data_IF_281215264534
#
_entry.id   IF_281215264534
#
_cell.length_a   1.000
_cell.length_b   1.000
_cell.length_c   1.000
_cell.angle_alpha   90.00
_cell.angle_beta   90.00
_cell.angle_gamma   90.00
#
_symmetry.space_group_name_H-M   'P 1'
#
loop_
_entity.id
_entity.type
_entity.pdbx_description
1 polymer ?
#
# COMPACT_ATOMS: atom_id res chain seq x y z
N UNK A 1 33.04 -4.28 -13.43
CA UNK A 1 31.96 -3.94 -14.05
C UNK A 1 30.85 -4.77 -13.63
N UNK A 2 30.37 -4.12 -12.42
CA UNK A 2 28.66 -4.72 -12.35
C UNK A 2 27.85 -4.30 -12.45
N UNK A 3 27.00 -5.05 -13.53
CA UNK A 3 25.92 -4.32 -13.78
C UNK A 3 24.46 -3.78 -12.76
N UNK A 4 24.17 -2.78 -13.29
CA UNK A 4 22.85 -2.15 -12.32
C UNK A 4 21.92 -2.98 -11.94
N UNK A 5 21.86 -2.84 -10.48
CA UNK A 5 20.84 -3.56 -9.96
C UNK A 5 19.29 -3.67 -10.56
N UNK A 6 18.71 -4.54 -11.06
CA UNK A 6 17.74 -4.80 -11.85
C UNK A 6 16.27 -4.35 -10.92
N UNK A 7 16.01 -3.06 -10.42
CA UNK A 7 14.99 -1.86 -10.40
C UNK A 7 13.58 -2.56 -10.92
N UNK A 8 13.14 -3.38 -10.30
CA UNK A 8 11.58 -3.71 -11.38
C UNK A 8 10.44 -2.34 -11.64
N UNK A 9 11.22 -2.49 -12.99
CA UNK A 9 10.27 -1.53 -14.14
C UNK A 9 9.01 -1.56 -13.71
N UNK A 10 7.97 -1.15 -12.84
CA UNK A 10 6.91 -0.83 -13.39
C UNK A 10 6.28 -0.36 -14.53
N UNK A 11 6.04 -1.21 -15.52
CA UNK A 11 5.43 -1.31 -16.75
C UNK A 11 3.96 -0.21 -16.69
N UNK A 12 4.06 1.23 -17.52
CA UNK A 12 2.72 1.62 -17.42
C UNK A 12 1.56 0.97 -18.58
N UNK A 13 0.43 1.38 -18.64
CA UNK A 13 -0.48 0.32 -18.93
C UNK A 13 -0.72 0.90 -20.32
N UNK A 14 -1.18 0.24 -21.66
CA UNK A 14 -1.05 0.95 -22.98
C UNK A 14 -2.39 1.78 -23.10
N UNK A 15 -2.44 2.78 -23.32
CA UNK A 15 -2.95 3.65 -23.62
C UNK A 15 -4.41 3.28 -24.03
N UNK A 16 -4.93 2.09 -24.88
CA UNK A 16 -5.88 1.95 -25.49
C UNK A 16 -6.14 0.71 -24.13
N UNK A 17 -5.90 0.17 -23.53
CA UNK A 17 -6.09 -0.83 -22.31
C UNK A 17 -6.95 0.20 -21.19
N UNK A 18 -6.03 1.14 -20.65
CA UNK A 18 -6.83 2.57 -19.88
C UNK A 18 -8.27 2.91 -20.64
N UNK A 19 -8.38 3.27 -21.82
CA UNK A 19 -9.12 3.69 -21.99
C UNK A 19 -10.59 2.79 -22.34
N UNK A 20 -10.01 1.19 -22.56
CA UNK A 20 -11.36 -0.03 -22.60
C UNK A 20 -11.27 -0.04 -20.64
N UNK A 21 -10.84 -0.05 -20.26
CA UNK A 21 -10.92 0.20 -18.76
C UNK A 21 -12.09 0.94 -18.86
N UNK A 22 -11.80 1.98 -18.75
CA UNK A 22 -12.94 3.35 -18.65
C UNK A 22 -13.81 3.00 -19.23
N UNK A 23 -14.02 2.59 -20.35
CA UNK A 23 -15.50 2.16 -20.89
C UNK A 23 -16.09 1.24 -20.45
N UNK A 24 -15.53 -0.05 -19.99
CA UNK A 24 -15.93 -1.16 -19.51
C UNK A 24 -16.80 -0.81 -17.89
N UNK A 25 -16.14 0.14 -16.74
CA UNK A 25 -16.47 0.86 -16.20
C UNK A 25 -17.76 1.92 -16.19
N UNK A 26 -17.50 2.54 -17.53
CA UNK A 26 -19.08 3.60 -17.99
C UNK A 26 -20.14 2.30 -17.64
N UNK A 27 -19.80 1.01 -18.63
CA UNK A 27 -20.43 -0.19 -18.83
C UNK A 27 -21.09 -0.29 -17.73
N UNK A 28 -20.88 -0.70 -17.05
CA UNK A 28 -21.23 -0.83 -15.44
C UNK A 28 -21.98 0.02 -14.67
N UNK A 29 -21.31 0.96 -14.61
CA UNK A 29 -22.65 2.12 -14.14
C UNK A 29 -24.02 2.03 -14.98
N UNK A 30 -23.79 2.02 -15.86
CA UNK A 30 -24.88 2.14 -17.24
C UNK A 30 -25.70 0.94 -16.84
N UNK A 31 -25.25 -0.31 -17.00
CA UNK A 31 -25.64 -1.55 -16.86
C UNK A 31 -26.41 -1.41 -15.10
N UNK A 32 -25.68 -1.10 -14.13
CA UNK A 32 -26.62 -0.29 -12.50
C UNK A 32 -27.86 0.39 -12.91
N UNK A 33 -27.74 1.37 -13.63
CA UNK A 33 -28.51 2.47 -13.73
C UNK A 33 -29.94 1.59 -14.60
N UNK A 34 -29.44 1.11 -16.29
CA UNK A 34 -30.93 0.50 -16.52
C UNK A 34 -31.45 -1.13 -15.84
N UNK A 35 -30.62 -1.22 -15.36
CA UNK A 35 -31.22 -2.39 -14.18
C UNK A 35 -32.69 -1.61 -12.87
N UNK A 36 -32.10 -0.65 -12.88
CA UNK A 36 -32.71 -0.21 -11.50
C UNK A 36 -33.64 1.03 -12.30
N UNK A 37 -33.61 1.45 -13.58
CA UNK A 37 -34.94 1.85 -14.45
C UNK A 37 -35.56 0.29 -15.29
N UNK A 38 -35.07 -0.59 -15.31
CA UNK A 38 -36.01 -1.58 -15.32
C UNK A 38 -36.79 -2.02 -14.40
N UNK A 39 -36.73 -1.82 -13.44
CA UNK A 39 -36.90 -2.74 -11.88
C UNK A 39 -38.35 -1.86 -11.28
N UNK A 40 -37.66 -0.61 -11.33
CA UNK A 40 -38.39 0.44 -10.73
C UNK A 40 -39.64 1.40 -11.49
N UNK A 41 -38.55 1.84 -12.47
CA UNK A 41 -39.62 2.69 -13.46
C UNK A 41 -39.40 4.36 -12.78
N UNK A 42 -38.58 4.28 -12.02
CA UNK A 42 -38.47 6.06 -11.31
C UNK A 42 -37.09 6.14 -12.22
N UNK A 43 -37.33 7.41 -12.36
CA UNK A 43 -36.04 8.38 -12.69
C UNK A 43 -35.43 8.56 -11.93
N UNK A 44 -35.60 9.13 -10.60
CA UNK A 44 -34.99 9.22 -9.11
C UNK A 44 -33.92 8.31 -8.50
N UNK A 45 -34.72 7.13 -8.59
CA UNK A 45 -33.96 5.66 -8.22
C UNK A 45 -32.95 5.38 -8.89
N UNK A 46 -32.99 5.58 -10.37
CA UNK A 46 -31.96 4.86 -11.63
C UNK A 46 -31.28 6.31 -11.54
N UNK A 47 -30.92 7.43 -10.81
CA UNK A 47 -30.30 8.50 -10.80
C UNK A 47 -29.41 8.22 -9.03
N UNK A 48 -30.36 7.45 -8.61
CA UNK A 48 -29.30 7.53 -7.03
C UNK A 48 -28.51 6.40 -7.30
N UNK A 49 -28.87 5.04 -7.81
CA UNK A 49 -28.09 4.06 -8.43
C UNK A 49 -27.49 4.04 -9.41
N UNK A 50 -27.21 5.00 -9.73
CA UNK A 50 -26.25 5.44 -11.00
C UNK A 50 -24.98 6.37 -9.89
N UNK A 51 -25.27 7.20 -9.55
CA UNK A 51 -24.45 7.91 -8.36
C UNK A 51 -23.78 7.50 -7.12
N UNK A 52 -24.14 6.28 -7.09
CA UNK A 52 -23.98 5.26 -6.16
C UNK A 52 -22.77 4.25 -6.62
N UNK A 53 -23.29 3.83 -7.35
CA UNK A 53 -22.47 2.97 -8.49
C UNK A 53 -20.95 3.79 -8.32
N UNK A 54 -21.16 5.12 -9.45
CA UNK A 54 -19.73 5.79 -9.63
C UNK A 54 -19.17 6.07 -8.11
N UNK A 55 -20.09 5.92 -6.87
CA UNK A 55 -18.98 6.56 -5.67
C UNK A 55 -18.65 4.68 -4.92
N UNK A 56 -19.47 3.62 -5.39
CA UNK A 56 -18.65 2.66 -5.10
C UNK A 56 -17.06 2.44 -6.08
N UNK A 57 -17.22 2.57 -7.39
CA UNK A 57 -16.03 2.65 -7.81
C UNK A 57 -15.22 3.71 -7.64
N UNK A 58 -15.41 4.65 -7.44
CA UNK A 58 -14.74 5.94 -6.69
C UNK A 58 -13.89 5.24 -5.39
N UNK A 59 -14.46 4.76 -4.33
CA UNK A 59 -13.80 4.20 -3.26
C UNK A 59 -13.32 2.56 -3.43
N UNK A 60 -13.53 2.22 -4.73
CA UNK A 60 -12.69 1.05 -4.66
C UNK A 60 -11.33 1.16 -6.21
N UNK A 61 -11.59 2.18 -5.72
CA UNK A 61 -10.25 2.51 -7.21
C UNK A 61 -9.37 3.44 -5.95
N UNK A 62 -9.78 4.20 -5.24
CA UNK A 62 -9.17 5.07 -4.47
C UNK A 62 -8.42 4.68 -3.08
N UNK A 63 -9.29 3.36 -2.53
CA UNK A 63 -8.42 2.45 -1.26
C UNK A 63 -7.72 1.30 -1.96
N UNK A 64 -7.89 0.91 -3.28
CA UNK A 64 -7.01 -0.02 -3.68
C UNK A 64 -6.34 -0.37 -4.79
N UNK A 65 -6.91 0.67 -6.10
CA UNK A 65 -6.32 1.03 -7.39
C UNK A 65 -7.32 0.16 -8.16
N UNK A 66 -8.53 -0.25 -8.12
CA UNK A 66 -9.68 -1.82 -8.50
C UNK A 66 -10.66 -0.93 -9.07
N UNK A 67 -10.97 -1.09 -10.52
CA UNK A 67 -12.46 -1.01 -10.84
C UNK A 67 -12.80 -1.90 -11.76
N UNK A 68 -14.21 -2.47 -12.00
CA UNK A 68 -14.64 -3.70 -12.63
C UNK A 68 -13.62 -3.80 -13.85
N UNK A 69 -13.36 -2.97 -14.37
CA UNK A 69 -12.81 -2.44 -15.72
C UNK A 69 -11.02 -2.81 -15.99
N UNK A 70 -10.54 -2.34 -14.41
CA UNK A 70 -9.40 -2.56 -13.99
C UNK A 70 -8.72 -3.79 -13.74
N UNK A 71 -9.84 -4.56 -12.89
CA UNK A 71 -9.88 -6.11 -12.63
C UNK A 71 -9.89 -6.86 -13.93
N UNK A 72 -10.39 -6.71 -14.76
CA UNK A 72 -10.65 -7.32 -15.99
C UNK A 72 -9.30 -7.60 -17.06
N UNK A 73 -9.36 -6.23 -16.85
CA UNK A 73 -8.08 -5.21 -17.72
C UNK A 73 -6.63 -5.74 -17.08
N UNK A 74 -6.36 -6.23 -16.24
CA UNK A 74 -4.94 -6.60 -15.12
C UNK A 74 -4.58 -4.96 -14.26
N UNK A 75 -5.55 -4.42 -15.03
CA UNK A 75 -4.53 -2.83 -14.71
C UNK A 75 -4.89 -2.60 -13.01
N UNK A 76 -3.75 -1.64 -12.64
CA UNK A 76 -4.17 -0.77 -11.37
C UNK A 76 -3.77 0.85 -11.43
N UNK A 77 -4.48 1.46 -10.70
CA UNK A 77 -4.57 2.77 -10.14
C UNK A 77 -4.02 3.49 -9.41
N UNK A 78 -2.60 3.75 -9.23
CA UNK A 78 -1.21 4.22 -8.38
C UNK A 78 -1.44 5.53 -8.10
N UNK A 79 -0.41 6.12 -7.20
CA UNK A 79 -0.05 7.32 -7.29
C UNK A 79 1.14 7.38 -8.24
N UNK A 80 1.13 8.74 -9.09
CA UNK A 80 2.16 8.70 -10.34
C UNK A 80 3.14 9.14 -9.94
N UNK A 81 3.66 9.68 -8.38
CA UNK A 81 5.11 10.15 -7.51
C UNK A 81 5.55 8.55 -7.31
N UNK A 82 4.74 7.56 -6.79
CA UNK A 82 5.62 6.59 -6.32
C UNK A 82 6.04 5.59 -7.45
N UNK A 83 5.20 5.47 -8.91
CA UNK A 83 5.72 4.54 -9.83
C UNK A 83 7.31 5.70 -10.61
N UNK A 84 7.40 6.95 -10.30
CA UNK A 84 8.29 7.57 -11.01
C UNK A 84 9.37 7.38 -9.71
N UNK A 85 9.25 7.39 -8.59
CA UNK A 85 10.24 7.21 -7.34
C UNK A 85 10.03 5.74 -6.79
N UNK A 86 10.39 4.72 -7.85
CA UNK A 86 9.94 3.61 -7.00
C UNK A 86 10.84 2.70 -6.22
N UNK A 87 12.14 3.12 -6.12
CA UNK A 87 13.12 3.19 -5.39
C UNK A 87 12.91 3.53 -4.15
N UNK A 88 12.00 4.68 -3.64
CA UNK A 88 12.50 5.43 -2.32
C UNK A 88 10.98 5.51 -1.60
N UNK A 89 10.33 5.18 -2.68
CA UNK A 89 8.08 5.26 -2.15
C UNK A 89 7.59 3.76 -1.98
N UNK A 90 8.11 3.35 -2.65
CA UNK A 90 6.84 2.17 -2.54
C UNK A 90 5.71 2.26 -3.69
N UNK A 91 4.69 1.22 -4.18
CA UNK A 91 3.78 1.91 -5.16
C UNK A 91 2.62 1.74 -3.74
N UNK A 92 2.15 2.90 -3.52
CA UNK A 92 1.29 3.44 -2.78
C UNK A 92 -0.26 3.49 -3.14
N UNK A 93 -0.89 3.02 -3.16
CA UNK A 93 -2.99 2.76 -3.54
C UNK A 93 -3.09 4.49 -3.39
N UNK A 94 -3.83 4.98 -4.65
CA UNK A 94 -4.60 5.94 -5.42
C UNK A 94 -4.68 7.24 -4.27
N UNK A 95 -5.19 6.89 -3.48
CA UNK A 95 -6.17 7.57 -2.21
C UNK A 95 -7.11 8.35 -2.44
N UNK A 96 -7.96 8.75 -1.61
CA UNK A 96 -9.27 8.95 -1.55
C UNK A 96 -9.38 10.60 -2.20
N UNK A 97 -8.35 11.65 -1.58
CA UNK A 97 -8.19 12.78 -1.92
C UNK A 97 -7.84 12.77 -3.40
N UNK A 98 -6.91 12.04 -3.98
CA UNK A 98 -6.59 12.16 -5.51
C UNK A 98 -7.69 11.96 -6.37
N UNK A 99 -8.68 10.71 -6.41
CA UNK A 99 -9.89 10.02 -6.64
C UNK A 99 -10.94 10.86 -6.65
N UNK A 100 -11.22 11.57 -5.65
CA UNK A 100 -12.28 12.67 -5.77
C UNK A 100 -12.11 13.66 -6.77
N UNK A 101 -11.04 14.33 -6.96
CA UNK A 101 -10.34 15.17 -8.05
C UNK A 101 -10.63 14.67 -9.06
N UNK A 102 -10.21 12.98 -9.64
CA UNK A 102 -10.36 12.51 -10.86
C UNK A 102 -12.32 12.33 -11.43
N UNK A 103 -12.73 11.30 -10.21
CA UNK A 103 -14.26 11.64 -10.58
C UNK A 103 -15.11 12.67 -10.16
N UNK A 104 -14.47 13.65 -9.79
CA UNK A 104 -15.17 15.11 -10.45
C UNK A 104 -14.68 15.72 -10.80
N UNK A 105 -13.66 15.66 -11.94
CA UNK A 105 -13.27 15.95 -13.06
C UNK A 105 -14.04 15.17 -14.68
N UNK A 106 -14.48 13.99 -14.30
CA UNK A 106 -15.11 12.98 -14.70
C UNK A 106 -16.92 13.58 -15.11
N UNK A 107 -17.29 13.62 -13.91
CA UNK A 107 -19.04 13.66 -13.81
C UNK A 107 -18.90 15.40 -14.06
N UNK A 108 -18.05 16.51 -14.03
CA UNK A 108 -18.05 18.03 -14.46
C UNK A 108 -17.94 17.61 -15.97
N UNK A 109 -17.27 16.75 -16.69
CA UNK A 109 -17.18 16.21 -18.15
C UNK A 109 -18.65 16.17 -18.43
N UNK A 110 -19.00 14.70 -17.38
CA UNK A 110 -20.42 14.07 -18.41
C UNK A 110 -21.36 15.58 -18.07
N UNK A 111 -21.83 16.20 -17.47
CA UNK A 111 -22.49 17.02 -17.01
C UNK A 111 -22.48 18.43 -17.88
N UNK A 112 -21.46 18.63 -18.84
CA UNK A 112 -21.70 19.35 -19.32
C UNK A 112 -21.50 19.22 -21.02
N UNK A 113 -21.18 18.04 -21.19
CA UNK A 113 -21.32 17.15 -22.76
C UNK A 113 -21.39 15.85 -22.61
N UNK A 114 -22.01 14.94 -22.95
CA UNK A 114 -21.80 13.25 -22.48
C UNK A 114 -20.15 13.50 -23.63
N UNK A 115 -20.06 13.60 -24.72
CA UNK A 115 -19.42 13.91 -25.76
C UNK A 115 -17.99 14.41 -24.76
N UNK A 116 -17.76 15.52 -24.31
CA UNK A 116 -16.50 15.93 -23.59
C UNK A 116 -16.39 14.98 -22.06
N UNK A 117 -17.16 14.26 -21.82
CA UNK A 117 -16.62 13.01 -21.20
C UNK A 117 -16.14 11.46 -21.93
N UNK A 118 -16.74 11.59 -23.13
CA UNK A 118 -16.01 10.67 -24.03
C UNK A 118 -14.72 11.02 -24.30
N UNK A 119 -14.30 12.52 -24.93
CA UNK A 119 -12.93 12.99 -24.87
C UNK A 119 -12.07 12.76 -23.67
N UNK A 120 -12.70 12.90 -22.37
CA UNK A 120 -11.72 12.69 -21.37
C UNK A 120 -11.38 11.48 -21.33
N UNK A 121 -12.15 10.31 -21.22
CA UNK A 121 -11.82 8.85 -21.44
C UNK A 121 -10.73 8.43 -22.22
N UNK A 122 -11.23 9.38 -23.28
CA UNK A 122 -10.22 8.23 -24.88
C UNK A 122 -8.78 9.46 -24.87
N UNK A 123 -8.55 10.47 -23.91
CA UNK A 123 -7.52 11.21 -23.32
C UNK A 123 -6.17 10.80 -23.84
N UNK A 124 -5.99 9.55 -23.02
CA UNK A 124 -4.91 8.70 -22.78
C UNK A 124 -4.32 8.46 -24.45
N UNK A 125 -5.10 7.92 -25.14
CA UNK A 125 -4.12 8.28 -26.42
C UNK A 125 -3.72 8.87 -27.41
N UNK A 126 -4.13 10.31 -26.29
CA UNK A 126 -3.21 11.92 -27.11
C UNK A 126 -2.40 12.30 -26.20
N UNK A 127 -2.10 11.38 -25.37
CA UNK A 127 -0.81 11.69 -24.47
C UNK A 127 0.01 11.14 -24.64
N UNK A 128 1.35 12.36 -24.51
CA UNK A 128 2.73 11.47 -24.82
C UNK A 128 3.51 11.62 -23.82
N UNK A 129 2.90 11.40 -22.33
CA UNK A 129 4.20 11.55 -21.31
C UNK A 129 4.16 9.88 -21.39
N UNK A 130 5.19 10.29 -20.30
CA UNK A 130 5.87 8.53 -19.97
C UNK A 130 4.74 7.46 -18.96
N UNK A 131 4.04 8.08 -18.33
CA UNK A 131 2.95 7.21 -17.46
C UNK A 131 1.69 7.36 -18.27
N UNK A 132 1.84 7.73 -19.37
CA UNK A 132 0.42 7.92 -20.81
C UNK A 132 -1.12 7.95 -19.89
N UNK A 133 -0.63 8.98 -19.26
CA UNK A 133 -1.95 9.47 -18.25
C UNK A 133 -3.34 10.02 -19.02
N UNK A 134 -4.39 9.79 -19.06
CA UNK A 134 -5.67 10.75 -19.85
C UNK A 134 -5.57 12.01 -18.26
N UNK A 135 -6.03 12.98 -18.95
CA UNK A 135 -6.42 14.18 -18.20
C UNK A 135 -6.85 14.26 -17.14
N UNK A 136 -8.02 13.15 -16.64
CA UNK A 136 -8.26 13.08 -15.43
C UNK A 136 -7.65 12.76 -14.34
N UNK A 137 -6.51 11.95 -14.95
CA UNK A 137 -5.17 11.08 -14.28
C UNK A 137 -4.22 12.12 -13.53
N UNK A 138 -4.32 12.76 -14.83
CA UNK A 138 -3.08 13.29 -15.23
C UNK A 138 -3.17 14.45 -13.96
N UNK A 139 -4.49 15.26 -14.00
CA UNK A 139 -4.84 15.94 -12.41
C UNK A 139 -4.54 15.74 -11.60
N UNK A 140 -4.96 14.25 -11.14
CA UNK A 140 -5.09 14.25 -9.77
C UNK A 140 -4.09 12.92 -9.80
N UNK A 141 -3.02 13.67 -10.06
CA UNK A 141 -1.26 13.03 -9.91
C UNK A 141 -1.39 11.13 -9.82
N UNK A 142 -2.20 10.25 -11.12
CA UNK A 142 -3.05 9.05 -10.78
C UNK A 142 -2.34 8.79 -12.04
N UNK A 143 -1.47 7.40 -11.90
CA UNK A 143 -1.04 6.42 -13.16
C UNK A 143 -1.69 5.02 -12.72
N UNK A 144 -1.71 4.44 -14.38
CA UNK A 144 -2.42 3.34 -14.31
C UNK A 144 -0.96 2.37 -14.46
N UNK A 145 -0.69 1.26 -13.66
CA UNK A 145 0.14 -0.06 -14.47
C UNK A 145 -0.73 -0.93 -14.81
N UNK A 146 -0.35 -1.78 -15.58
CA UNK A 146 -0.32 -2.89 -15.70
C UNK A 146 0.08 -4.12 -15.00
N UNK A 147 -0.50 -4.90 -14.53
CA UNK A 147 0.00 -6.01 -13.19
C UNK A 147 0.62 -7.55 -14.06
N UNK A 148 -0.60 -7.48 -15.18
CA UNK A 148 -0.05 -9.08 -15.65
C UNK A 148 1.14 -8.87 -16.38
N UNK A 149 1.54 -7.76 -16.92
CA UNK A 149 3.14 -7.66 -17.69
C UNK A 149 4.30 -8.13 -16.62
N UNK A 150 4.08 -7.76 -15.51
CA UNK A 150 5.28 -8.28 -14.20
C UNK A 150 5.69 -9.52 -14.28
N UNK A 151 4.64 -10.85 -14.48
CA UNK A 151 4.58 -12.07 -14.61
C UNK A 151 5.52 -12.66 -16.04
N UNK A 152 5.59 -12.01 -16.43
CA UNK A 152 6.62 -12.11 -18.45
C UNK A 152 7.93 -12.36 -18.18
N UNK A 153 8.76 -11.40 -17.18
CA UNK A 153 10.61 -11.51 -16.91
C UNK A 153 11.15 -12.34 -16.59
N UNK A 154 10.32 -13.38 -15.92
CA UNK A 154 11.28 -14.63 -15.39
C UNK A 154 11.18 -16.43 -15.41
N UNK A 155 11.01 -15.84 -17.21
CA UNK A 155 11.31 -17.25 -17.58
C UNK A 155 11.83 -17.16 -19.36
N UNK A 156 13.28 -16.55 -19.23
CA UNK A 156 14.16 -17.06 -20.19
C UNK A 156 15.44 -17.55 -19.72
N UNK A 157 15.55 -19.29 -20.25
CA UNK A 157 16.68 -19.42 -19.42
C UNK A 157 17.98 -18.89 -20.24
N UNK A 158 18.67 -18.89 -19.81
CA UNK A 158 20.04 -18.54 -20.18
C UNK A 158 21.18 -19.65 -21.13
N UNK A 159 20.48 -19.81 -22.27
CA UNK A 159 21.35 -20.37 -23.49
C UNK A 159 20.35 -20.65 -24.79
N UNK A 160 20.26 -19.98 -25.44
CA UNK A 160 21.88 -20.23 -27.21
C UNK A 160 21.13 -18.83 -27.55
N UNK A 161 22.08 -17.71 -27.69
CA UNK A 161 22.20 -16.48 -28.54
C UNK A 161 23.64 -16.23 -28.74
N UNK A 162 24.28 -17.26 -29.32
CA UNK A 162 25.58 -16.33 -30.05
C UNK A 162 26.20 -17.59 -30.61
N UNK A 163 25.65 -17.94 -31.91
CA UNK A 163 26.99 -17.70 -33.14
C UNK A 163 25.95 -17.31 -34.48
N UNK A 164 26.41 -16.64 -34.77
CA UNK A 164 25.75 -16.03 -36.46
C UNK A 164 26.57 -14.84 -36.78
N UNK A 165 27.93 -15.57 -36.72
CA UNK A 165 29.12 -14.48 -37.82
C UNK A 165 28.32 -14.25 -39.14
N UNK A 166 28.75 -13.84 -39.85
CA UNK A 166 28.45 -14.15 -41.64
C UNK A 166 29.49 -14.95 -42.29
N UNK A 167 28.90 -15.46 -43.20
CA UNK A 167 29.66 -15.84 -44.35
C UNK A 167 28.77 -16.23 -45.55
N UNK A 168 29.19 -15.67 -46.60
CA UNK A 168 28.22 -16.06 -48.36
C UNK A 168 28.26 -17.40 -48.66
N UNK A 169 27.62 -17.87 -49.19
CA UNK A 169 27.79 -19.10 -50.54
C UNK A 169 25.90 -19.91 -50.87
N UNK A 170 25.83 -19.67 -51.74
CA UNK A 170 25.26 -20.59 -52.79
C UNK A 170 24.93 -21.99 -52.64
N UNK A 171 23.95 -22.13 -53.22
CA UNK A 171 23.81 -24.04 -53.64
C UNK A 171 22.64 -24.91 -52.58
N UNK A 172 21.60 -25.00 -53.57
CA UNK A 172 20.69 -26.31 -53.69
C UNK A 172 19.60 -26.87 -52.83
N UNK A 173 18.56 -27.13 -53.10
CA UNK A 173 17.05 -27.98 -53.24
C UNK A 173 17.79 -29.38 -52.44
N UNK A 174 16.67 -30.02 -51.83
CA UNK A 174 15.86 -31.05 -52.01
C UNK A 174 15.04 -31.32 -50.37
N UNK A 175 14.07 -31.72 -50.91
CA UNK A 175 13.01 -32.61 -49.85
C UNK A 175 12.86 -34.12 -50.28
N UNK A 176 12.24 -34.90 -49.88
CA UNK A 176 11.47 -35.91 -49.18
C UNK A 176 10.93 -35.91 -48.09
N UNK A 177 9.80 -36.76 -48.44
CA UNK A 177 8.78 -37.29 -47.44
C UNK A 177 9.01 -39.12 -46.97
N UNK A 178 8.29 -39.24 -46.21
CA UNK A 178 8.68 -40.15 -44.84
C UNK A 178 9.23 -41.43 -45.28
N UNK A 179 8.81 -42.13 -43.56
CA UNK A 179 8.45 -43.61 -43.37
C UNK A 179 8.96 -44.21 -42.54
N UNK A 180 7.79 -44.81 -41.55
CA UNK A 180 8.52 -46.45 -40.75
C UNK A 180 9.12 -46.42 -39.95
N UNK A 181 8.19 -46.66 -38.29
CA UNK A 181 8.35 -47.64 -37.63
C UNK A 181 8.89 -48.78 -37.30
N UNK A 182 9.54 -49.12 -36.00
CA UNK A 182 9.91 -50.68 -35.70
C UNK A 182 9.62 -50.22 -33.68
N UNK A 183 9.56 -51.74 -32.94
CA UNK A 183 8.63 -52.24 -31.97
C UNK A 183 8.94 -52.35 -30.46
N UNK A 184 8.02 -52.74 -29.44
CA UNK A 184 8.15 -52.85 -27.89
C UNK A 184 9.12 -54.06 -27.46
N UNK A 185 8.93 -54.47 -26.30
CA UNK A 185 9.00 -55.48 -25.89
C UNK A 185 7.61 -55.53 -24.46
N UNK A 186 6.96 -56.73 -24.00
CA UNK A 186 6.02 -56.85 -23.61
C UNK A 186 6.18 -56.94 -22.38
N UNK A 187 6.12 -57.39 -20.68
CA UNK A 187 6.02 -58.64 -20.43
C UNK A 187 4.56 -58.36 -18.91
N UNK A 188 4.52 -59.63 -18.55
CA UNK A 188 2.48 -59.81 -18.27
C UNK A 188 2.22 -59.86 -17.06
N UNK A 189 0.88 -59.26 -16.79
CA UNK A 189 -0.40 -59.57 -15.74
C UNK A 189 -0.28 -61.05 -14.86
N UNK A 190 -0.78 -61.03 -13.66
CA UNK A 190 -2.03 -60.81 -13.07
C UNK A 190 -2.10 -59.91 -11.35
N UNK A 191 -3.09 -59.50 -10.90
CA UNK A 191 -4.56 -60.11 -11.40
C UNK A 191 -5.34 -60.06 -9.46
N UNK A 192 -5.81 -59.17 -9.13
CA UNK A 192 -6.91 -59.77 -8.04
C UNK A 192 -6.59 -58.65 -6.82
N UNK A 193 -7.38 -57.91 -5.84
CA UNK A 193 -8.80 -57.95 -5.44
C UNK A 193 -9.04 -56.60 -4.59
N UNK A 194 -10.24 -56.56 -4.13
CA UNK A 194 -10.72 -54.85 -4.27
C UNK A 194 -10.70 -53.90 -3.65
N UNK A 195 -10.84 -52.95 -3.09
CA UNK A 195 -10.74 -51.81 -2.30
C UNK A 195 -12.33 -52.00 -1.68
N UNK A 196 -12.21 -51.80 -0.37
CA UNK A 196 -13.47 -51.72 0.56
C UNK A 196 -14.57 -50.03 0.39
N UNK A 197 -15.55 -50.36 0.01
CA UNK A 197 -16.73 -49.40 0.33
C UNK A 197 -17.11 -48.71 1.97
N UNK A 198 -17.45 -47.24 2.33
CA UNK A 198 -17.19 -46.74 3.35
C UNK A 198 -17.87 -47.03 4.40
N UNK A 199 -17.49 -47.11 5.36
CA UNK A 199 -18.00 -47.24 6.33
C UNK A 199 -18.71 -46.00 7.14
N UNK A 200 -19.86 -46.05 7.56
CA UNK A 200 -20.75 -44.57 7.75
C UNK A 200 -20.25 -44.51 9.52
N UNK A 201 -19.75 -43.46 10.13
CA UNK A 201 -19.50 -42.74 10.79
C UNK A 201 -20.69 -42.21 11.67
N UNK A 202 -20.85 -42.30 12.42
CA UNK A 202 -22.03 -42.19 13.30
C UNK A 202 -21.96 -40.40 14.17
N UNK A 203 -22.73 -39.36 13.96
CA UNK A 203 -22.25 -38.10 14.42
C UNK A 203 -21.72 -38.59 16.12
N UNK A 204 -20.19 -38.12 16.77
CA UNK A 204 -20.10 -37.46 17.85
C UNK A 204 -21.10 -36.77 18.24
N UNK A 205 -21.56 -36.45 20.07
CA UNK A 205 -21.84 -34.82 20.24
C UNK A 205 -21.00 -34.23 20.30
N UNK A 206 -21.38 -32.84 20.13
CA UNK A 206 -20.48 -31.72 20.31
C UNK A 206 -20.73 -31.50 21.84
N UNK A 207 -19.24 -31.60 23.07
CA UNK A 207 -19.79 -31.24 24.23
C UNK A 207 -20.65 -29.42 24.27
N UNK A 208 -21.08 -29.04 24.34
CA UNK A 208 -21.49 -27.86 24.95
C UNK A 208 -20.85 -27.06 25.75
N UNK A 209 -20.23 -25.51 25.40
CA UNK A 209 -19.54 -25.16 26.29
C UNK A 209 -20.80 -24.91 27.63
N UNK A 210 -20.35 -25.18 28.46
CA UNK A 210 -20.58 -24.60 29.92
C UNK A 210 -20.75 -23.20 30.20
N UNK A 211 -22.24 -22.35 29.99
CA UNK A 211 -22.38 -21.06 30.15
C UNK A 211 -21.13 -21.11 31.50
N UNK A 212 -20.36 -19.65 31.53
CA UNK A 212 -20.09 -18.95 32.72
C UNK A 212 -21.21 -17.76 32.21
N UNK A 213 -21.70 -17.82 33.91
CA UNK A 213 -22.69 -16.82 34.48
C UNK A 213 -21.93 -15.65 33.71
N UNK A 214 -23.19 -14.53 33.20
CA UNK A 214 -22.84 -12.88 33.09
C UNK A 214 -22.18 -12.43 34.23
N UNK A 215 -21.26 -11.16 34.80
CA UNK A 215 -21.19 -10.33 35.72
C UNK A 215 -22.45 -9.17 35.62
N UNK A 216 -23.15 -9.24 36.38
CA UNK A 216 -24.08 -8.01 37.25
C UNK A 216 -23.34 -6.88 36.76
N UNK A 217 -24.50 -5.77 36.18
CA UNK A 217 -23.54 -4.55 36.23
C UNK A 217 -23.53 -4.04 37.50
N UNK A 218 -22.49 -3.51 38.42
CA UNK A 218 -22.38 -2.60 39.05
C UNK A 218 -22.89 -1.14 39.08
N UNK A 219 -23.34 -0.66 40.00
CA UNK A 219 -23.80 0.82 39.94
C UNK A 219 -23.00 1.65 39.62
N UNK A 220 -22.91 2.46 38.57
CA UNK A 220 -22.40 3.65 38.47
C UNK A 220 -23.07 4.63 39.61
N UNK A 221 -21.99 5.03 40.64
CA UNK A 221 -21.83 6.15 41.30
C UNK A 221 -21.75 7.59 40.65
N UNK A 222 -22.56 8.24 40.94
CA UNK A 222 -21.92 9.79 40.10
C UNK A 222 -20.99 10.88 40.93
N UNK A 223 -19.76 10.89 41.05
CA UNK A 223 -19.16 11.74 41.69
C UNK A 223 -19.22 13.28 40.96
N UNK A 224 -20.03 13.66 41.54
CA UNK A 224 -20.10 15.22 41.39
C UNK A 224 -19.15 16.17 41.62
N UNK A 225 -18.17 16.62 40.78
CA UNK A 225 -17.57 18.11 40.72
C UNK A 225 -18.83 19.23 40.56
N UNK A 226 -18.36 19.96 41.34
CA UNK A 226 -19.43 21.39 40.58
C UNK A 226 -18.64 22.26 40.26
N UNK A 227 -19.16 22.77 38.99
CA UNK A 227 -18.90 23.76 38.50
C UNK A 227 -19.15 25.08 38.92
N UNK A 228 -18.17 25.93 39.13
CA UNK A 228 -18.65 27.32 39.47
C UNK A 228 -18.64 28.57 38.44
N UNK A 229 -19.29 29.22 38.00
CA UNK A 229 -19.03 30.26 37.13
C UNK A 229 -18.34 31.46 37.91
N UNK A 230 -17.43 32.34 36.89
CA UNK A 230 -17.37 33.88 36.95
C UNK A 230 -17.59 34.62 36.39
N UNK A 231 -17.66 35.47 35.41
CA UNK A 231 -18.44 36.28 34.41
C UNK A 231 -17.64 37.12 33.73
N UNK A 232 -18.01 37.34 32.50
CA UNK A 232 -17.45 38.18 31.03
C UNK A 232 -17.34 39.72 31.41
N UNK A 233 -16.20 40.73 31.18
CA UNK A 233 -16.67 41.83 30.87
C UNK A 233 -16.45 42.22 29.25
N UNK A 234 -17.18 42.70 28.84
CA UNK A 234 -16.76 42.97 27.13
C UNK A 234 -16.66 44.65 26.95
N UNK A 235 -16.20 45.32 25.57
CA UNK A 235 -16.30 46.66 25.28
C UNK A 235 -15.24 46.98 25.13
N UNK A 236 -14.65 46.93 24.07
CA UNK A 236 -14.44 47.61 23.26
C UNK A 236 -14.56 49.49 22.49
N UNK A 237 -13.63 49.90 22.41
CA UNK A 237 -13.69 51.22 20.99
C UNK A 237 -13.10 52.23 21.15
N UNK A 238 -12.73 52.80 20.38
CA UNK A 238 -11.71 54.47 19.60
C UNK A 238 -11.25 54.80 20.62
N UNK A 239 -10.10 55.42 19.85
CA UNK A 239 -9.89 56.04 18.48
C UNK A 239 -8.13 56.67 17.61
N UNK A 240 -8.24 56.85 16.38
CA UNK A 240 -7.26 57.16 15.70
C UNK A 240 -7.39 58.65 16.32
N UNK A 241 -6.19 59.13 16.07
CA UNK A 241 -5.77 60.72 15.50
C UNK A 241 -4.34 60.81 15.15
N UNK A 242 -3.82 61.27 14.13
CA UNK A 242 -2.88 61.86 12.91
C UNK A 242 -1.75 62.00 13.99
N UNK A 243 -0.51 61.70 13.09
CA UNK A 243 0.52 62.33 12.35
C UNK A 243 1.46 63.16 13.59
N UNK A 244 2.19 63.06 14.04
CA UNK A 244 3.32 64.30 14.48
C UNK A 244 5.20 63.51 13.16
N UNK A 245 5.20 64.02 12.95
CA UNK A 245 6.68 63.98 12.00
C UNK A 245 7.82 64.36 13.20
N UNK A 246 8.68 63.50 13.00
CA UNK A 246 10.30 63.46 13.84
C UNK A 246 10.86 63.12 12.93
N UNK A 247 12.12 63.52 12.99
CA UNK A 247 13.17 63.86 12.24
C UNK A 247 14.67 62.61 12.72
N UNK A 248 15.38 62.04 11.98
CA UNK A 248 16.50 61.30 12.80
C UNK A 248 17.36 61.75 13.07
N UNK A 249 17.76 61.51 14.11
CA UNK A 249 19.30 61.64 15.04
C UNK A 249 19.89 60.29 15.18
N UNK A 250 21.43 60.23 15.42
CA UNK A 250 22.55 59.21 14.60
C UNK A 250 22.52 58.17 14.77
N UNK A 251 23.47 57.15 14.00
CA UNK A 251 23.51 56.05 14.61
C UNK A 251 25.14 56.16 15.02
N UNK A 252 24.97 54.97 16.33
CA UNK A 252 26.10 54.76 16.35
C UNK A 252 26.78 53.31 17.13
N UNK A 253 27.64 52.69 16.09
CA UNK A 253 28.64 51.58 16.85
C UNK A 253 27.81 50.29 16.88
N UNK A 254 28.13 49.66 15.28
CA UNK A 254 27.77 48.05 15.23
C UNK A 254 28.48 47.41 16.55
N UNK A 255 27.54 47.23 17.71
CA UNK A 255 28.55 45.89 18.61
C UNK A 255 28.55 44.22 17.91
N UNK A 256 29.45 43.57 17.54
CA UNK A 256 29.57 42.55 17.08
C UNK A 256 28.76 41.24 17.95
N UNK A 257 28.08 40.80 17.45
CA UNK A 257 27.39 39.65 17.39
C UNK A 257 28.25 38.51 17.90
N UNK A 258 28.06 37.77 19.08
CA UNK A 258 28.56 36.48 19.20
C UNK A 258 28.03 35.51 18.22
N UNK A 259 29.21 34.77 18.08
CA UNK A 259 28.75 33.45 17.46
C UNK A 259 28.25 32.99 18.11
N UNK A 260 26.43 32.70 16.69
CA UNK A 260 25.89 31.95 16.97
C UNK A 260 26.34 29.90 17.08
N UNK A 261 26.50 29.96 18.63
CA UNK A 261 26.86 27.62 18.51
C UNK A 261 26.17 27.29 17.40
N UNK A 262 26.78 26.97 16.66
CA UNK A 262 26.25 25.78 15.03
C UNK A 262 25.57 24.06 16.50
N UNK A 263 24.23 24.24 16.57
CA UNK A 263 23.60 23.34 16.89
C UNK A 263 24.38 22.03 16.99
N UNK A 264 24.72 20.89 17.40
CA UNK A 264 25.09 19.98 17.48
C UNK A 264 24.69 19.18 16.04
N UNK A 265 25.01 18.61 15.23
CA UNK A 265 24.20 17.97 13.93
C UNK A 265 23.13 16.26 14.59
N UNK A 266 22.04 16.68 14.30
CA UNK A 266 21.14 15.80 14.85
C UNK A 266 21.38 14.60 14.15
N UNK A 267 21.12 13.64 14.99
CA UNK A 267 22.07 12.08 13.94
C UNK A 267 20.95 11.84 12.93
N UNK A 268 21.60 11.87 11.92
CA UNK A 268 20.67 11.44 10.70
C UNK A 268 20.03 9.76 10.78
N UNK A 269 18.47 10.31 10.82
CA UNK A 269 18.16 8.54 11.11
C UNK A 269 18.75 7.99 9.75
N UNK A 270 18.71 6.40 10.71
CA UNK A 270 19.64 5.14 9.77
C UNK A 270 18.97 4.14 9.62
N UNK A 271 17.38 4.24 10.13
CA UNK A 271 16.38 3.33 10.07
C UNK A 271 15.16 3.81 9.75
N UNK A 272 14.17 2.81 9.01
CA UNK A 272 12.39 3.25 8.98
C UNK A 272 11.82 2.05 9.07
N UNK A 273 10.96 2.16 10.06
CA UNK A 273 9.78 0.94 10.51
C UNK A 273 8.69 1.79 9.50
N UNK A 274 8.39 1.05 8.61
CA UNK A 274 6.79 0.91 7.54
C UNK A 274 6.20 0.44 7.46
N UNK A 275 4.55 0.55 7.87
CA UNK A 275 3.45 0.00 8.24
C UNK A 275 2.44 -0.10 6.82
N UNK A 276 1.79 -0.97 6.88
CA UNK A 276 0.68 -1.18 5.87
C UNK A 276 -0.09 -0.13 5.59
N UNK A 277 -0.44 0.86 6.39
CA UNK A 277 -0.79 1.79 5.93
C UNK A 277 -0.49 3.41 5.43
N UNK A 278 1.79 2.69 5.07
CA UNK A 278 2.05 3.50 4.33
C UNK A 278 2.76 4.59 5.19
N UNK A 279 2.39 4.66 6.41
CA UNK A 279 3.06 5.34 7.62
C UNK A 279 4.24 4.95 7.87
N UNK A 280 5.60 5.84 7.36
CA UNK A 280 6.88 6.10 8.23
C UNK A 280 7.15 6.34 9.30
N UNK A 281 8.03 5.70 10.12
CA UNK A 281 8.44 6.14 11.35
C UNK A 281 10.18 5.95 11.50
N UNK A 282 10.60 6.92 10.99
CA UNK A 282 12.31 6.93 10.65
C UNK A 282 12.90 7.13 12.27
N UNK A 283 13.97 5.87 12.15
CA UNK A 283 14.82 5.68 13.49
C UNK A 283 16.10 6.11 13.44
N UNK A 284 16.20 6.56 14.56
CA UNK A 284 18.44 6.76 14.78
C UNK A 284 18.83 5.16 15.46
N UNK A 285 20.27 4.72 15.00
CA UNK A 285 20.55 3.83 15.69
C UNK A 285 21.30 4.89 16.49
N UNK A 286 21.66 4.02 17.57
CA UNK A 286 21.17 3.01 18.43
C UNK A 286 19.34 3.51 18.66
N UNK A 287 18.46 2.45 18.49
CA UNK A 287 17.26 2.74 19.17
C UNK A 287 16.40 1.55 20.07
N UNK A 288 15.92 1.91 21.10
CA UNK A 288 14.56 1.02 21.42
C UNK A 288 13.24 1.38 21.11
N UNK A 289 12.07 0.80 20.63
CA UNK A 289 10.85 0.77 20.57
C UNK A 289 9.93 -0.10 21.30
N UNK A 290 8.95 0.63 21.59
CA UNK A 290 7.58 -0.67 22.05
C UNK A 290 6.75 0.01 20.91
N UNK A 291 6.18 -1.11 20.57
CA UNK A 291 5.30 -1.21 19.55
C UNK A 291 4.05 -1.71 20.60
N UNK A 292 2.85 -0.92 19.71
CA UNK A 292 1.66 -1.48 20.04
C UNK A 292 0.50 -0.55 19.60
N UNK A 293 -1.16 -0.76 19.76
CA UNK A 293 -2.05 0.52 19.65
C UNK A 293 -1.98 1.34 20.57
N UNK A 294 -1.79 1.22 21.73
CA UNK A 294 -1.63 2.44 23.13
C UNK A 294 -0.27 1.82 23.62
N UNK A 295 0.71 2.16 23.20
CA UNK A 295 2.11 1.61 23.68
C UNK A 295 2.91 3.02 25.03
N UNK A 296 2.53 2.03 25.87
CA UNK A 296 3.81 2.32 27.28
C UNK A 296 4.93 2.00 27.21
N UNK A 297 5.92 3.00 27.65
CA UNK A 297 7.38 2.60 27.89
C UNK A 297 7.62 2.01 28.74
N UNK A 298 8.52 0.21 28.79
CA UNK A 298 8.66 -0.22 29.62
C UNK A 298 9.63 -0.04 30.37
N UNK A 299 10.86 0.07 29.72
CA UNK A 299 12.17 0.56 30.15
C UNK A 299 12.07 2.12 29.78
N UNK A 300 13.13 3.14 30.97
CA UNK A 300 13.20 4.12 30.42
C UNK A 300 13.95 4.61 29.27
N UNK A 301 14.50 3.79 28.78
CA UNK A 301 15.29 4.44 27.13
C UNK A 301 13.94 4.25 26.07
N UNK A 302 13.22 3.37 26.42
CA UNK A 302 11.99 2.63 25.14
C UNK A 302 11.33 4.15 24.84
N UNK A 303 11.59 4.21 23.56
CA UNK A 303 10.55 5.06 22.94
C UNK A 303 9.22 4.10 22.31
N UNK A 304 8.26 5.14 23.09
CA UNK A 304 7.06 4.08 22.01
C UNK A 304 6.57 4.47 21.09
N UNK A 305 6.00 3.61 20.30
CA UNK A 305 5.37 3.87 18.73
C UNK A 305 4.22 3.17 18.40
N UNK A 306 3.23 3.80 18.21
CA UNK A 306 1.66 3.60 17.78
C UNK A 306 1.78 2.75 16.93
N UNK A 307 1.37 1.68 16.86
CA UNK A 307 1.25 0.93 15.37
C UNK A 307 -0.70 1.05 14.89
N UNK A 308 -0.76 1.53 13.40
CA UNK A 308 -1.83 2.09 13.19
C UNK A 308 -2.83 0.26 12.86
N UNK A 309 -3.25 0.06 14.10
CA UNK A 309 -3.87 -0.94 13.82
C UNK A 309 -5.53 -0.60 13.25
N UNK A 310 -6.51 -1.13 12.59
CA UNK A 310 -7.38 -1.10 11.89
C UNK A 310 -8.44 -2.33 12.32
N UNK A 311 -7.82 -3.79 12.65
CA UNK A 311 -8.11 -5.13 12.99
C UNK A 311 -8.42 -4.99 14.50
N UNK A 312 -8.09 -4.64 15.47
CA UNK A 312 -7.79 -4.42 16.82
C UNK A 312 -7.25 -5.68 17.56
N UNK A 313 -6.39 -6.42 16.61
CA UNK A 313 -5.63 -7.68 17.23
C UNK A 313 -4.63 -6.99 17.66
N UNK A 314 -3.99 -5.86 17.52
CA UNK A 314 -2.60 -5.28 18.29
C UNK A 314 -2.64 -4.94 19.72
N UNK A 315 -1.95 -5.43 20.22
CA UNK A 315 -2.15 -5.89 21.93
C UNK A 315 -1.34 -3.97 22.16
N UNK A 316 -2.21 -3.40 23.58
CA UNK A 316 -1.49 -2.12 23.97
C UNK A 316 0.65 -2.19 23.45
N UNK A 317 0.48 -2.95 24.45
CA UNK A 317 2.28 -3.31 24.03
C UNK A 317 2.89 -4.04 23.75
N UNK A 318 2.64 -4.96 22.44
CA UNK A 318 2.49 -5.78 21.78
C UNK A 318 3.79 -6.50 21.57
N UNK A 319 4.91 -5.82 21.37
CA UNK A 319 6.83 -5.85 20.91
C UNK A 319 7.33 -5.35 21.26
N UNK A 320 8.83 -5.29 21.56
CA UNK A 320 9.68 -4.80 21.70
C UNK A 320 10.70 -4.83 20.85
N UNK A 321 11.08 -3.92 19.97
CA UNK A 321 12.16 -4.10 18.58
C UNK A 321 13.49 -3.24 19.31
N UNK A 322 14.89 -3.62 19.39
CA UNK A 322 16.01 -3.00 19.37
C UNK A 322 16.66 -3.09 17.85
N UNK A 323 16.93 -1.91 18.06
CA UNK A 323 17.81 -1.70 16.95
C UNK A 323 19.40 -1.37 17.48
N UNK A 324 20.40 -2.01 16.99
CA UNK A 324 22.18 -1.35 17.38
C UNK A 324 22.95 -1.40 16.79
N UNK A 325 23.63 -0.67 16.23
CA UNK A 325 25.03 -0.96 15.37
C UNK A 325 25.26 -2.32 14.60
N UNK A 326 25.35 -3.32 15.53
CA UNK A 326 25.29 -4.61 15.24
C UNK A 326 24.17 -5.29 14.69
N UNK A 327 23.00 -4.95 14.88
CA UNK A 327 21.71 -5.42 14.42
C UNK A 327 20.32 -5.15 15.05
N UNK A 328 19.37 -6.11 14.75
CA UNK A 328 18.07 -5.95 15.12
C UNK A 328 17.51 -7.10 15.70
N UNK A 329 16.57 -6.86 16.89
CA UNK A 329 15.78 -7.51 17.69
C UNK A 329 14.91 -7.16 17.62
N UNK A 330 13.85 -8.49 17.82
CA UNK A 330 12.47 -8.14 18.23
C UNK A 330 12.47 -9.37 19.54
N UNK A 331 11.46 -8.83 20.63
CA UNK A 331 10.54 -9.28 21.58
C UNK A 331 9.31 -9.45 21.99
N UNK A 332 8.58 -10.47 21.71
CA UNK A 332 7.54 -10.51 22.03
C UNK A 332 6.82 -10.07 23.66
N UNK A 333 6.13 -9.36 23.78
CA UNK A 333 5.86 -8.72 25.08
C UNK A 333 4.29 -9.24 26.03
N UNK A 334 4.26 -10.48 25.38
CA UNK A 334 3.00 -11.12 25.83
C UNK A 334 2.08 -11.03 25.26
N UNK A 335 2.06 -10.51 23.46
CA UNK A 335 1.31 -10.45 23.01
C UNK A 335 -0.17 -10.93 22.99
N UNK A 336 -1.61 -11.18 22.60
CA UNK A 336 -2.37 -11.97 22.40
C UNK A 336 -2.48 -12.90 21.02
N UNK A 337 -2.23 -12.29 20.49
CA UNK A 337 -2.40 -12.56 18.80
C UNK A 337 -0.98 -12.86 18.25
N UNK A 338 0.01 -12.75 19.11
CA UNK A 338 1.25 -13.12 18.75
C UNK A 338 2.13 -12.20 17.79
N UNK A 339 3.45 -12.21 17.80
CA UNK A 339 4.12 -11.46 17.08
C UNK A 339 4.69 -13.19 16.15
N UNK A 340 5.51 -12.23 14.75
CA UNK A 340 6.31 -13.30 13.79
C UNK A 340 6.97 -12.03 12.96
N UNK A 341 8.37 -12.53 12.75
CA UNK A 341 9.08 -12.33 12.07
C UNK A 341 8.68 -12.63 10.58
N UNK A 342 8.45 -12.58 9.07
CA UNK A 342 8.51 -12.93 7.91
C UNK A 342 9.76 -12.36 7.08
N UNK A 343 10.62 -13.60 6.41
CA UNK A 343 12.08 -13.40 6.06
C UNK A 343 11.47 -12.91 4.47
N UNK A 344 12.72 -12.46 3.22
CA UNK A 344 12.56 -12.26 2.13
C UNK A 344 11.77 -13.26 1.73
N UNK A 345 12.28 -14.53 1.57
CA UNK A 345 11.23 -15.75 1.06
C UNK A 345 9.86 -16.05 1.55
N UNK A 346 9.34 -15.33 2.70
CA UNK A 346 8.09 -15.40 3.09
C UNK A 346 7.97 -16.34 3.89
N UNK A 347 9.25 -17.28 4.55
CA UNK A 347 8.96 -17.99 5.61
C UNK A 347 8.95 -17.57 7.05
N UNK A 348 7.78 -17.52 8.02
CA UNK A 348 7.71 -16.90 9.12
C UNK A 348 8.11 -17.96 10.24
N UNK A 349 8.79 -16.89 11.35
CA UNK A 349 9.14 -17.64 12.08
C UNK A 349 8.71 -16.45 13.47
N UNK A 350 8.04 -17.64 14.24
CA UNK A 350 7.17 -17.26 15.68
C UNK A 350 8.53 -16.49 16.45
N UNK A 351 8.01 -15.35 17.28
CA UNK A 351 8.83 -14.62 18.16
C UNK A 351 8.08 -15.17 19.48
N UNK A 352 8.87 -15.90 19.87
CA UNK A 352 8.63 -16.49 21.65
C UNK A 352 8.07 -15.36 22.30
N UNK A 353 7.13 -15.41 23.46
CA UNK A 353 7.40 -14.70 24.51
C UNK A 353 8.59 -14.49 25.27
N UNK A 354 9.23 -12.91 25.38
CA UNK A 354 10.14 -12.40 26.13
C UNK A 354 11.29 -13.08 25.91
N UNK A 355 11.47 -13.84 24.45
CA UNK A 355 12.53 -13.80 23.80
C UNK A 355 13.09 -13.04 23.00
N UNK A 356 14.40 -12.92 22.73
CA UNK A 356 14.70 -12.09 21.50
C UNK A 356 15.01 -13.09 20.45
N UNK A 357 13.97 -12.38 19.25
CA UNK A 357 14.42 -13.09 18.35
C UNK A 357 15.19 -11.83 16.61
N UNK A 358 16.23 -12.45 16.27
CA UNK A 358 16.76 -11.50 14.84
C UNK A 358 16.15 -11.13 13.93
N UNK A 359 16.04 -9.78 13.84
CA UNK A 359 15.39 -9.21 12.55
C UNK A 359 16.45 -8.62 11.72
N UNK A 360 16.39 -9.50 10.35
CA UNK A 360 17.27 -8.92 9.20
C UNK A 360 16.48 -7.79 8.46
N UNK A 361 17.87 -6.83 7.51
CA UNK A 361 17.25 -5.67 6.59
C UNK A 361 15.90 -6.54 5.84
N UNK A 362 15.05 -5.54 5.18
CA UNK A 362 13.71 -5.72 4.79
C UNK A 362 12.96 -6.82 5.33
N UNK A 363 13.25 -7.67 6.52
CA UNK A 363 12.03 -8.74 7.14
C UNK A 363 10.61 -7.46 7.16
N UNK A 364 9.84 -8.41 7.60
CA UNK A 364 8.50 -8.07 7.66
C UNK A 364 8.52 -8.17 9.31
N UNK A 365 7.75 -7.74 10.02
CA UNK A 365 7.51 -8.69 11.79
C UNK A 365 5.45 -7.84 11.62
N UNK A 366 4.86 -8.92 11.62
CA UNK A 366 3.82 -8.89 11.58
C UNK A 366 3.20 -8.98 13.59
N UNK A 367 2.74 -7.96 13.94
CA UNK A 367 2.08 -7.88 15.17
C UNK A 367 0.24 -8.02 14.96
N UNK A 368 -0.08 -9.58 15.31
CA UNK A 368 -1.48 -9.72 15.14
C UNK A 368 -1.25 -10.21 13.95
N UNK A 369 -2.58 -9.12 13.21
CA UNK A 369 -2.79 -8.94 11.59
C UNK A 369 -1.76 -7.79 10.86
N UNK A 370 -1.36 -7.11 11.56
CA UNK A 370 -0.24 -5.89 11.14
C UNK A 370 0.78 -6.31 10.99
N UNK A 371 1.38 -5.49 9.73
CA UNK A 371 2.92 -5.88 9.18
C UNK A 371 3.51 -4.25 8.99
N UNK A 372 4.53 -4.32 9.16
CA UNK A 372 5.44 -3.49 9.27
C UNK A 372 6.84 -4.29 8.92
N UNK A 373 7.79 -3.08 8.09
CA UNK A 373 8.65 -3.65 7.70
C UNK A 373 10.05 -2.72 8.08
N UNK A 374 11.13 -3.54 8.53
CA UNK A 374 12.15 -2.63 8.89
C UNK A 374 13.16 -2.72 7.77
N UNK A 375 13.72 -1.09 7.68
CA UNK A 375 14.26 -0.73 6.53
C UNK A 375 15.78 -0.20 7.04
N UNK A 376 17.08 -0.63 7.14
CA UNK A 376 18.25 -0.15 7.71
C UNK A 376 18.93 0.62 6.65
N UNK A 377 19.16 1.55 6.73
CA UNK A 377 20.05 2.09 5.66
C UNK A 377 21.33 1.65 5.90
N UNK A 378 22.20 0.89 4.75
CA UNK A 378 23.56 0.99 4.90
C UNK A 378 24.60 1.80 4.93
N UNK A 379 25.58 1.84 6.04
CA UNK A 379 26.19 2.93 5.94
C UNK A 379 27.24 3.08 4.91
N UNK A 380 27.88 3.63 3.91
CA UNK A 380 28.59 4.11 3.33
C UNK A 380 29.69 4.69 4.21
N UNK A 381 30.52 3.64 4.60
CA UNK A 381 31.97 4.05 5.13
C UNK A 381 32.61 4.63 4.17
N UNK A 382 32.32 5.91 4.62
CA UNK A 382 33.19 6.90 3.95
C UNK A 382 34.83 5.82 3.69
N UNK A 383 35.89 5.33 3.08
CA UNK A 383 36.71 4.95 2.73
C UNK A 383 37.71 6.22 3.44
N UNK A 384 38.25 5.96 4.23
CA UNK A 384 39.32 7.05 4.44
C UNK A 384 40.52 6.87 3.90
#
# INVERSE_FOLDING_TARGET
MTGPSSATALNPAAPALQCSASLIDLGFVALCAGAAELLCHNAVVTFMIALEAVAVLAIGEGTRGVTPGNMLLGLRTVRADGVQNSAASGILPAGMSRIVIKYCVLIASFLAAIIGYLVVIISPLFSHDSLRQGWANSLAKLACIDIRRHTASTSTPPALQNRQTHTTGVGRQNKPKPDTISPLPAVPVPGMQPEPHPVSAVPMPIPMPTAVPAPKPAAATPRTHAIRPIPASQQATSAARVRLRQTPPPEPRRKATPPVAVPPPTPAPRAVLMFDNGSKTALTIPSTLVLGRKPTPHKLQDTVLAVPDHTGTVSRSHARLEITEDGAWISDLGSTNGTRVINQEGQETPVPVKQRVEVHNNNRIALGDMICVLIISEHRRARA
#
